data_IF_338798217167
#
_entry.id   IF_338798217167
#
_cell.length_a   1.000
_cell.length_b   1.000
_cell.length_c   1.000
_cell.angle_alpha   90.00
_cell.angle_beta   90.00
_cell.angle_gamma   90.00
#
_symmetry.space_group_name_H-M   'P 1'
#
loop_
_entity.id
_entity.type
_entity.pdbx_description
1 polymer ?
#
# COMPACT_ATOMS: atom_id res chain seq x y z
N UNK A 1 -15.87 -2.34 -23.18
CA UNK A 1 -14.95 -3.34 -23.64
C UNK A 1 -15.54 -4.83 -23.55
N UNK A 2 -15.07 -5.43 -24.28
CA UNK A 2 -15.30 -6.87 -23.85
C UNK A 2 -14.36 -7.13 -22.78
N UNK A 3 -14.51 -7.69 -21.70
CA UNK A 3 -13.56 -8.69 -20.54
C UNK A 3 -12.87 -9.43 -20.68
N UNK A 4 -11.61 -9.57 -20.44
CA UNK A 4 -10.82 -10.97 -20.85
C UNK A 4 -11.07 -12.35 -20.60
N UNK A 5 -11.39 -13.06 -20.95
CA UNK A 5 -11.29 -14.14 -20.92
C UNK A 5 -10.17 -15.25 -19.76
N UNK A 6 -10.63 -14.75 -17.87
CA UNK A 6 -9.66 -14.54 -16.56
C UNK A 6 -10.39 -15.15 -16.06
N UNK A 7 -9.81 -16.31 -15.48
CA UNK A 7 -10.43 -17.01 -14.41
C UNK A 7 -10.14 -15.97 -12.79
N UNK A 8 -10.90 -15.11 -12.96
CA UNK A 8 -11.06 -14.38 -12.00
C UNK A 8 -11.32 -14.48 -10.04
N UNK A 9 -12.20 -15.87 -9.89
CA UNK A 9 -11.61 -15.70 -8.98
C UNK A 9 -10.70 -16.95 -8.54
N UNK A 10 -10.09 -17.63 -9.30
CA UNK A 10 -8.50 -18.54 -8.87
C UNK A 10 -7.34 -17.60 -9.39
N UNK A 11 -7.17 -16.24 -9.93
CA UNK A 11 -5.87 -15.63 -9.90
C UNK A 11 -5.51 -15.16 -8.64
N UNK A 12 -4.35 -15.27 -8.54
CA UNK A 12 -3.36 -14.91 -7.07
C UNK A 12 -3.46 -13.49 -6.82
N UNK A 13 -2.19 -13.32 -6.39
CA UNK A 13 -1.34 -11.71 -6.37
C UNK A 13 -0.06 -11.78 -7.01
N UNK A 14 0.23 -12.80 -8.24
CA UNK A 14 1.08 -12.45 -9.37
C UNK A 14 0.92 -11.76 -10.02
N UNK A 15 2.11 -11.45 -10.86
CA UNK A 15 2.00 -10.26 -11.85
C UNK A 15 1.83 -11.41 -13.25
N UNK A 16 0.29 -10.43 -13.65
CA UNK A 16 0.06 -10.83 -14.98
C UNK A 16 0.07 -9.74 -15.74
N UNK A 17 0.74 -9.87 -17.14
CA UNK A 17 0.91 -8.56 -18.35
C UNK A 17 -0.44 -8.23 -18.52
N UNK A 18 -0.84 -6.64 -19.00
CA UNK A 18 -1.52 -6.51 -19.69
C UNK A 18 -1.55 -5.75 -20.57
N UNK A 19 -1.99 -5.32 -21.47
CA UNK A 19 -1.88 -4.23 -23.03
C UNK A 19 -1.10 -3.50 -23.06
N UNK A 20 -1.02 -2.33 -21.68
CA UNK A 20 -0.60 -0.93 -21.79
C UNK A 20 0.04 -0.40 -20.79
N UNK A 21 0.96 0.12 -21.00
CA UNK A 21 1.45 0.81 -19.72
C UNK A 21 1.76 1.89 -19.66
N UNK A 22 1.95 3.35 -19.32
CA UNK A 22 2.42 4.75 -19.27
C UNK A 22 4.08 4.66 -19.08
N UNK A 23 4.13 5.49 -19.45
CA UNK A 23 6.00 5.88 -19.57
C UNK A 23 6.11 7.53 -19.81
N UNK A 24 6.59 8.09 -18.79
CA UNK A 24 7.60 9.54 -19.31
C UNK A 24 8.42 9.82 -18.89
N UNK A 25 9.29 10.51 -19.62
CA UNK A 25 10.95 10.87 -19.25
C UNK A 25 11.07 11.93 -19.04
N UNK A 26 12.18 12.36 -17.94
CA UNK A 26 12.66 13.37 -17.65
C UNK A 26 13.90 13.39 -17.79
N UNK A 27 14.31 14.69 -18.71
CA UNK A 27 15.93 15.08 -19.22
C UNK A 27 15.97 16.28 -19.78
N UNK A 28 16.86 17.21 -19.39
CA UNK A 28 17.11 17.86 -19.81
C UNK A 28 16.70 19.14 -19.33
N UNK A 29 16.02 18.93 -17.48
CA UNK A 29 15.12 19.42 -16.53
C UNK A 29 13.90 19.52 -16.96
N UNK A 30 13.30 18.25 -17.77
CA UNK A 30 11.63 18.76 -17.76
C UNK A 30 11.54 17.77 -18.34
N UNK A 31 10.16 17.18 -17.66
CA UNK A 31 9.07 15.93 -18.06
C UNK A 31 8.70 16.44 -19.51
N UNK A 32 8.57 15.04 -20.30
CA UNK A 32 7.85 15.18 -21.77
C UNK A 32 6.40 14.94 -21.24
N UNK A 33 5.44 14.42 -22.46
CA UNK A 33 4.01 14.39 -22.13
C UNK A 33 3.65 13.31 -21.55
N UNK A 34 4.44 12.17 -21.93
CA UNK A 34 4.21 10.54 -21.71
C UNK A 34 3.36 10.20 -22.70
N UNK A 35 3.77 8.92 -22.88
CA UNK A 35 3.01 7.60 -23.85
C UNK A 35 2.23 6.88 -23.65
N UNK A 36 0.97 5.83 -24.17
CA UNK A 36 0.72 5.01 -23.87
C UNK A 36 1.73 3.52 -24.69
N UNK A 37 2.21 2.88 -23.82
CA UNK A 37 3.21 1.92 -24.95
C UNK A 37 2.83 0.19 -24.53
N UNK A 38 2.86 -0.73 -25.39
CA UNK A 38 2.74 -1.68 -25.18
C UNK A 38 4.26 -2.68 -24.72
N UNK A 39 4.99 -2.28 -25.14
CA UNK A 39 6.77 -2.82 -24.41
C UNK A 39 6.45 -2.67 -22.83
N UNK A 40 6.79 -3.95 -22.35
CA UNK A 40 6.58 -3.91 -20.94
C UNK A 40 8.28 -4.19 -20.61
N UNK A 41 9.15 -3.82 -21.39
CA UNK A 41 10.87 -3.74 -21.21
C UNK A 41 11.23 -2.68 -20.91
N UNK A 42 12.04 -2.76 -19.71
CA UNK A 42 13.45 -1.36 -19.91
C UNK A 42 14.87 -2.09 -20.08
N UNK A 43 14.94 -0.74 -21.18
CA UNK A 43 16.56 -0.72 -21.52
C UNK A 43 17.12 0.50 -20.68
N UNK A 44 18.31 0.08 -19.71
CA UNK A 44 18.76 1.27 -19.08
C UNK A 44 20.20 0.74 -19.14
N UNK A 45 21.31 1.96 -18.94
CA UNK A 45 22.62 1.43 -18.64
C UNK A 45 22.53 -0.09 -17.31
N UNK A 46 23.95 -0.55 -17.13
CA UNK A 46 24.20 -1.22 -16.20
C UNK A 46 24.63 -0.38 -15.07
N UNK A 47 25.23 1.30 -14.99
CA UNK A 47 25.57 1.96 -14.41
C UNK A 47 24.34 2.96 -13.99
N UNK A 48 23.41 2.74 -14.06
CA UNK A 48 21.92 3.53 -14.25
C UNK A 48 22.18 3.43 -12.52
N UNK A 49 21.26 4.54 -11.76
CA UNK A 49 21.24 4.98 -10.29
C UNK A 49 20.25 4.15 -9.73
N UNK A 50 19.03 3.64 -10.29
CA UNK A 50 18.50 2.88 -9.86
C UNK A 50 19.09 1.59 -9.17
N UNK A 51 20.14 0.77 -10.32
CA UNK A 51 21.06 -0.44 -9.58
C UNK A 51 22.10 -0.33 -8.72
N UNK A 52 22.53 1.20 -9.19
CA UNK A 52 23.74 0.87 -7.85
C UNK A 52 23.09 1.29 -6.85
N UNK A 53 21.95 2.71 -6.08
CA UNK A 53 21.93 3.18 -5.16
C UNK A 53 20.28 2.87 -5.23
N UNK A 54 19.72 2.16 -5.67
CA UNK A 54 18.07 2.09 -5.47
C UNK A 54 17.75 3.36 -4.95
N UNK A 55 17.84 4.57 -6.17
CA UNK A 55 17.35 5.59 -6.24
C UNK A 55 15.99 5.42 -7.07
N UNK A 56 14.46 5.04 -6.21
CA UNK A 56 13.45 4.39 -6.75
C UNK A 56 12.52 4.76 -5.64
N UNK A 57 11.62 5.07 -6.20
CA UNK A 57 9.88 5.00 -5.90
C UNK A 57 8.65 4.66 -6.12
N UNK A 58 7.80 3.98 -5.28
CA UNK A 58 6.90 3.88 -6.40
C UNK A 58 5.38 3.49 -5.43
N UNK A 59 4.43 3.40 -6.10
CA UNK A 59 3.03 3.46 -5.23
C UNK A 59 1.74 2.50 -6.08
N UNK A 60 1.19 2.12 -4.99
CA UNK A 60 0.05 1.15 -5.14
C UNK A 60 -1.32 1.80 -5.03
N UNK A 61 -1.86 1.70 -5.73
CA UNK A 61 -3.15 1.55 -6.03
C UNK A 61 -4.49 0.21 -6.40
N UNK A 62 -5.64 0.67 -6.07
CA UNK A 62 -6.37 -0.63 -7.35
C UNK A 62 -7.41 0.45 -7.84
N UNK A 63 -8.19 -0.33 -9.05
CA UNK A 63 -9.37 -0.18 -9.82
C UNK A 63 -10.01 -1.00 -9.49
N UNK A 64 -11.54 -0.52 -9.42
CA UNK A 64 -12.70 -1.26 -9.23
C UNK A 64 -13.95 -1.20 -9.94
N UNK A 65 -14.60 -2.31 -10.47
CA UNK A 65 -15.47 -1.82 -10.95
C UNK A 65 -16.72 -2.15 -10.28
N UNK A 66 -17.47 -1.09 -10.18
CA UNK A 66 -19.04 -0.40 -9.32
C UNK A 66 -20.00 -1.79 -9.56
N UNK A 67 -20.66 -1.56 -8.64
CA UNK A 67 -22.08 -2.26 -8.61
C UNK A 67 -22.94 -2.02 -9.90
N UNK A 68 -22.87 -0.40 -10.51
CA UNK A 68 -23.63 0.21 -12.02
C UNK A 68 -22.32 0.02 -13.11
N UNK A 69 -21.77 -0.67 -13.07
CA UNK A 69 -20.54 -1.17 -14.19
C UNK A 69 -19.91 -0.05 -14.07
N UNK A 70 -19.20 1.12 -13.47
CA UNK A 70 -18.64 2.52 -13.69
C UNK A 70 -16.64 1.43 -13.37
N UNK A 71 -16.33 2.04 -14.05
CA UNK A 71 -14.34 1.72 -12.96
C UNK A 71 -14.33 3.27 -12.68
N UNK A 72 -13.77 2.80 -11.40
CA UNK A 72 -13.16 3.60 -10.32
C UNK A 72 -11.80 3.36 -9.72
N UNK A 73 -11.13 4.67 -9.23
CA UNK A 73 -9.96 4.59 -8.52
C UNK A 73 -10.22 5.65 -7.43
N UNK A 74 -9.85 4.73 -6.22
CA UNK A 74 -9.73 5.43 -5.07
C UNK A 74 -8.92 6.26 -4.59
N UNK A 75 -8.75 7.76 -3.71
CA UNK A 75 -8.05 8.68 -3.67
C UNK A 75 -6.82 8.37 -4.41
N UNK A 76 -6.64 8.83 -5.83
CA UNK A 76 -5.71 8.91 -6.99
C UNK A 76 -4.67 10.13 -6.24
N UNK A 77 -4.89 10.79 -6.16
CA UNK A 77 -4.34 12.52 -5.73
C UNK A 77 -3.21 12.18 -4.37
N UNK A 78 -4.04 11.73 -3.06
CA UNK A 78 -3.11 10.83 -2.25
C UNK A 78 -1.96 10.37 -3.11
N UNK A 79 -1.75 9.18 -3.41
CA UNK A 79 -0.88 8.46 -4.12
C UNK A 79 -0.08 9.46 -4.69
N UNK A 80 -0.42 10.00 -5.30
CA UNK A 80 0.22 11.41 -5.99
C UNK A 80 1.41 12.40 -5.55
N UNK A 81 0.48 13.12 -4.52
CA UNK A 81 0.83 13.51 -3.30
C UNK A 81 2.12 12.95 -2.53
N UNK A 82 2.00 12.18 -2.27
CA UNK A 82 2.51 11.13 -1.13
C UNK A 82 4.42 10.73 -2.33
N UNK A 83 3.91 10.17 -3.55
CA UNK A 83 4.74 10.16 -4.41
C UNK A 83 5.48 10.84 -4.90
N UNK A 84 5.00 12.03 -4.89
CA UNK A 84 6.22 13.47 -4.79
C UNK A 84 6.87 13.98 -3.51
N UNK A 85 6.34 13.86 -2.41
CA UNK A 85 7.42 13.63 -1.52
C UNK A 85 8.17 12.24 -1.04
N UNK A 86 7.98 11.06 -1.64
CA UNK A 86 9.09 10.39 -2.33
C UNK A 86 10.19 11.03 -2.26
N UNK A 87 9.60 11.31 -4.03
CA UNK A 87 10.83 11.88 -4.72
C UNK A 87 11.26 13.38 -4.63
N UNK A 88 11.06 14.07 -3.60
CA UNK A 88 11.90 14.77 -2.76
C UNK A 88 12.55 14.76 -2.11
N UNK A 89 12.37 13.74 -0.88
CA UNK A 89 13.31 12.96 -0.20
C UNK A 89 14.50 11.81 -1.02
N UNK A 90 14.40 11.31 -2.02
CA UNK A 90 15.21 10.83 -2.83
C UNK A 90 16.30 11.85 -3.75
N UNK A 91 15.93 13.06 -3.88
CA UNK A 91 16.41 14.05 -4.94
C UNK A 91 16.15 13.38 -5.95
N UNK A 92 14.97 13.61 -6.50
CA UNK A 92 14.21 12.42 -7.33
C UNK A 92 13.55 14.16 -8.24
N UNK A 93 13.27 14.16 -9.28
CA UNK A 93 12.48 15.56 -9.88
C UNK A 93 10.84 14.74 -9.82
N UNK A 94 9.91 15.77 -9.53
CA UNK A 94 8.55 15.42 -8.65
C UNK A 94 7.87 15.47 -10.21
N UNK A 95 6.71 14.40 -10.65
CA UNK A 95 6.09 14.01 -11.90
C UNK A 95 5.11 14.98 -10.96
N UNK A 96 4.25 15.54 -12.03
CA UNK A 96 3.28 16.66 -11.60
C UNK A 96 2.13 15.99 -11.11
N UNK A 97 1.42 16.11 -10.16
CA UNK A 97 0.18 15.74 -9.19
C UNK A 97 -0.77 15.06 -10.24
N UNK A 98 -0.91 16.48 -10.88
CA UNK A 98 -2.29 15.83 -12.02
C UNK A 98 -2.24 15.46 -13.14
N UNK A 99 -0.99 15.34 -13.91
CA UNK A 99 -0.51 14.63 -14.89
C UNK A 99 -0.64 13.08 -14.01
N UNK A 100 -0.41 12.88 -13.11
CA UNK A 100 0.01 11.66 -12.55
C UNK A 100 -1.68 10.63 -12.25
N UNK A 101 -2.35 12.15 -11.86
CA UNK A 101 -3.84 11.18 -11.95
C UNK A 101 -4.58 10.98 -13.49
N UNK A 102 -3.89 11.78 -14.65
CA UNK A 102 -4.34 11.25 -16.12
C UNK A 102 -3.44 10.54 -16.16
N UNK A 103 -2.56 10.29 -15.94
CA UNK A 103 -1.65 8.77 -16.49
C UNK A 103 -2.22 7.85 -15.57
N UNK A 104 -2.86 7.38 -14.71
CA UNK A 104 -4.04 6.35 -14.21
C UNK A 104 -4.82 6.32 -14.98
N UNK A 105 -5.93 7.32 -15.33
CA UNK A 105 -6.66 7.87 -16.16
C UNK A 105 -6.21 6.51 -17.31
N UNK A 106 -5.51 7.45 -18.32
CA UNK A 106 -4.93 6.71 -19.12
C UNK A 106 -4.65 5.46 -19.30
N UNK A 107 -4.23 4.92 -18.78
CA UNK A 107 -3.50 3.41 -18.35
C UNK A 107 -4.52 2.64 -17.45
N UNK A 108 -5.44 2.54 -17.08
CA UNK A 108 -6.79 1.97 -17.06
C UNK A 108 -7.96 1.79 -17.63
N UNK A 109 -7.87 3.33 -18.35
CA UNK A 109 -9.12 3.13 -19.63
C UNK A 109 -8.22 2.33 -20.98
N UNK A 110 -7.04 2.11 -21.17
CA UNK A 110 -6.56 1.51 -21.90
C UNK A 110 -6.76 -0.03 -21.86
N UNK A 111 -6.58 -0.40 -20.23
CA UNK A 111 -6.39 -1.65 -20.30
C UNK A 111 -8.05 -2.27 -19.62
N UNK A 112 -8.66 -1.78 -19.73
CA UNK A 112 -10.17 -1.26 -19.05
C UNK A 112 -10.75 -3.09 -19.52
N UNK A 113 -10.26 -4.17 -20.37
CA UNK A 113 -10.57 -5.25 -20.82
C UNK A 113 -9.81 -6.70 -19.70
N UNK A 114 -9.38 -5.51 -18.23
CA UNK A 114 -8.70 -6.57 -17.86
C UNK A 114 -9.13 -5.98 -16.05
N UNK A 115 -9.89 -4.77 -16.18
CA UNK A 115 -10.37 -4.54 -14.83
C UNK A 115 -11.49 -5.78 -14.43
N UNK A 116 -11.35 -6.62 -13.48
CA UNK A 116 -12.34 -7.31 -13.29
C UNK A 116 -13.79 -6.80 -12.77
N UNK A 117 -14.27 -8.28 -13.24
CA UNK A 117 -16.24 -7.43 -13.00
C UNK A 117 -16.50 -7.57 -11.31
N UNK A 118 -17.64 -6.60 -11.24
CA UNK A 118 -18.07 -6.78 -10.07
C UNK A 118 -18.79 -7.48 -9.38
N UNK A 119 -18.41 -8.45 -8.67
CA UNK A 119 -18.55 -9.22 -7.47
C UNK A 119 -17.75 -10.49 -7.85
N UNK A 120 -16.48 -10.64 -8.39
CA UNK A 120 -15.51 -11.32 -8.24
C UNK A 120 -14.41 -11.28 -7.41
N UNK A 121 -14.15 -10.56 -6.47
CA UNK A 121 -13.86 -10.08 -5.64
C UNK A 121 -12.55 -9.67 -6.11
N UNK A 122 -11.72 -9.87 -7.13
CA UNK A 122 -10.92 -9.22 -7.75
C UNK A 122 -10.94 -7.84 -8.47
N UNK A 123 -9.52 -7.54 -8.36
CA UNK A 123 -9.40 -6.14 -8.79
C UNK A 123 -7.98 -5.54 -9.85
N UNK A 124 -7.91 -4.71 -10.48
CA UNK A 124 -6.99 -4.18 -11.17
C UNK A 124 -6.00 -3.43 -10.42
N UNK A 125 -4.53 -3.97 -9.87
CA UNK A 125 -3.91 -3.56 -9.09
C UNK A 125 -3.03 -2.44 -10.38
N UNK A 126 -2.34 -1.29 -9.59
CA UNK A 126 -1.93 -0.16 -10.75
C UNK A 126 -0.70 0.49 -9.97
N UNK A 127 0.70 0.11 -10.08
CA UNK A 127 1.53 0.22 -9.81
C UNK A 127 2.33 1.31 -10.61
N UNK A 128 2.19 2.85 -10.05
CA UNK A 128 3.49 3.36 -10.76
C UNK A 128 4.26 3.39 -9.75
N UNK A 129 5.27 4.09 -10.68
CA UNK A 129 7.04 3.68 -10.18
C UNK A 129 7.65 4.91 -10.84
N UNK A 130 9.10 5.47 -10.40
CA UNK A 130 9.65 6.51 -10.76
C UNK A 130 11.41 5.82 -10.37
N UNK A 131 12.17 6.01 -11.45
CA UNK A 131 14.15 5.43 -11.09
C UNK A 131 14.66 6.38 -11.99
N UNK A 132 16.03 6.74 -11.35
CA UNK A 132 16.81 7.05 -11.76
C UNK A 132 17.43 6.39 -13.12
N UNK A 133 17.07 7.00 -14.12
CA UNK A 133 17.95 6.02 -15.34
C UNK A 133 19.22 5.94 -15.63
N UNK A 134 20.00 7.30 -15.63
CA UNK A 134 20.87 7.49 -16.33
C UNK A 134 22.31 6.92 -15.82
N UNK A 135 23.50 6.96 -16.60
CA UNK A 135 24.68 5.88 -15.57
C UNK A 135 25.41 7.19 -14.64
N UNK A 136 25.53 6.50 -13.54
CA UNK A 136 25.84 7.64 -12.43
C UNK A 136 26.90 6.25 -11.57
N UNK A 137 28.14 6.48 -11.62
CA UNK A 137 29.08 6.18 -11.02
C UNK A 137 29.45 6.73 -9.28
N UNK A 138 29.76 7.95 -9.41
CA UNK A 138 29.62 8.75 -7.61
C UNK A 138 28.14 8.72 -7.07
N UNK A 139 28.14 8.56 -5.69
CA UNK A 139 27.20 8.89 -4.82
C UNK A 139 26.09 9.96 -5.14
N UNK A 140 25.30 10.35 -6.12
CA UNK A 140 24.65 11.47 -6.39
C UNK A 140 23.05 11.20 -7.58
N UNK A 141 22.60 12.18 -7.36
CA UNK A 141 21.28 11.72 -7.64
C UNK A 141 21.79 11.78 -9.49
N UNK A 142 20.81 11.25 -9.73
CA UNK A 142 20.36 10.70 -11.55
C UNK A 142 20.02 12.02 -12.13
N UNK A 143 20.29 12.31 -13.32
CA UNK A 143 20.06 13.41 -14.30
C UNK A 143 18.47 13.59 -15.26
N UNK A 144 18.86 11.65 -15.55
CA UNK A 144 17.49 11.47 -15.92
C UNK A 144 16.73 10.32 -15.26
N UNK A 145 15.32 10.41 -15.48
CA UNK A 145 14.42 9.55 -14.79
C UNK A 145 13.13 9.16 -16.21
N UNK A 146 12.65 7.69 -15.48
CA UNK A 146 11.68 7.23 -16.06
C UNK A 146 10.74 7.49 -14.82
N UNK A 147 9.35 7.75 -15.12
CA UNK A 147 8.10 7.79 -14.32
C UNK A 147 7.27 6.79 -15.53
N UNK A 148 7.12 5.59 -14.96
CA UNK A 148 6.38 4.39 -15.44
C UNK A 148 5.04 3.95 -14.64
N UNK A 149 3.86 3.69 -15.46
CA UNK A 149 3.04 2.77 -14.57
C UNK A 149 2.72 1.66 -15.16
N UNK A 150 2.76 0.72 -14.56
CA UNK A 150 1.86 -1.09 -15.14
C UNK A 150 0.63 -1.42 -14.46
N UNK A 151 -0.22 -1.83 -14.74
CA UNK A 151 -1.43 -2.31 -14.45
C UNK A 151 -1.43 -4.07 -14.10
N UNK A 152 -1.67 -4.86 -13.68
CA UNK A 152 -2.14 -6.45 -13.51
C UNK A 152 -3.38 -6.69 -12.54
N UNK A 153 -3.87 -7.86 -13.08
CA UNK A 153 -5.41 -8.34 -12.26
C UNK A 153 -4.45 -8.92 -11.08
N UNK A 154 -5.36 -8.82 -10.17
CA UNK A 154 -4.90 -9.73 -8.55
C UNK A 154 -6.40 -10.31 -8.11
N UNK A 155 -6.11 -11.29 -7.91
CA UNK A 155 -7.51 -12.12 -7.15
C UNK A 155 -7.79 -11.17 -5.39
N UNK A 156 -9.02 -11.77 -5.43
CA UNK A 156 -9.16 -11.48 -3.73
C UNK A 156 -8.04 -11.49 -2.86
N UNK A 157 -7.59 -10.77 -1.96
CA UNK A 157 -6.50 -10.66 -1.10
C UNK A 157 -6.72 -11.94 -0.33
N UNK A 158 -8.08 -11.90 0.43
CA UNK A 158 -8.45 -13.86 1.17
C UNK A 158 -9.54 -14.57 0.75
N UNK A 159 -9.11 -15.49 -0.40
CA UNK A 159 -10.17 -16.42 -0.66
C UNK A 159 -11.33 -16.95 -0.06
N UNK A 160 -10.89 -17.32 1.11
CA UNK A 160 -11.88 -17.62 2.06
C UNK A 160 -12.16 -16.96 3.44
N UNK A 161 -12.23 -15.46 2.89
CA UNK A 161 -12.26 -14.38 4.30
C UNK A 161 -11.29 -14.47 4.80
N UNK A 162 -11.64 -13.31 5.84
CA UNK A 162 -10.11 -12.17 5.85
C UNK A 162 -10.03 -13.26 7.47
N UNK A 163 -9.28 -14.21 7.32
CA UNK A 163 -8.74 -14.65 8.83
C UNK A 163 -7.48 -14.14 9.71
N UNK A 164 -7.86 -14.29 10.95
CA UNK A 164 -6.67 -13.43 12.03
C UNK A 164 -5.29 -14.25 11.42
N UNK A 165 -4.19 -13.35 10.99
CA UNK A 165 -2.80 -13.45 11.35
C UNK A 165 -2.43 -14.08 12.82
N UNK A 166 -1.07 -14.53 12.49
CA UNK A 166 -0.25 -14.22 13.84
C UNK A 166 1.23 -13.32 12.86
N UNK A 167 1.75 -12.78 13.70
CA UNK A 167 2.69 -11.53 13.69
C UNK A 167 3.68 -12.25 14.65
N UNK A 168 5.07 -11.09 14.59
CA UNK A 168 6.38 -11.42 15.78
C UNK A 168 6.90 -10.15 15.40
N UNK A 169 7.31 -10.01 16.70
CA UNK A 169 7.90 -8.76 17.14
C UNK A 169 9.14 -9.27 16.25
N UNK A 170 9.77 -8.08 15.46
CA UNK A 170 11.22 -8.29 14.78
C UNK A 170 12.49 -7.88 15.87
N UNK A 171 13.52 -8.56 15.60
CA UNK A 171 14.87 -8.21 16.08
C UNK A 171 15.49 -7.18 15.24
N UNK A 172 14.95 -6.94 13.61
CA UNK A 172 15.33 -5.78 13.06
C UNK A 172 14.47 -4.45 13.15
N UNK A 173 15.40 -3.59 12.46
CA UNK A 173 14.61 -2.48 12.34
C UNK A 173 14.06 -2.46 10.36
N UNK A 174 12.84 -1.88 10.76
CA UNK A 174 12.35 -1.54 9.75
C UNK A 174 12.82 -0.43 8.84
N UNK A 175 13.09 1.09 9.14
CA UNK A 175 13.96 1.86 9.48
C UNK A 175 14.69 2.83 10.27
N UNK A 176 15.64 3.57 9.55
CA UNK A 176 16.22 4.42 10.48
C UNK A 176 15.80 5.15 11.49
N UNK A 177 15.78 6.15 12.68
CA UNK A 177 15.01 6.68 13.63
C UNK A 177 15.13 8.12 12.55
N UNK A 178 15.62 8.35 11.40
CA UNK A 178 15.16 9.75 10.58
C UNK A 178 15.59 9.48 9.46
N UNK A 179 15.44 8.15 9.08
CA UNK A 179 16.07 7.74 7.94
C UNK A 179 14.70 7.85 7.01
N UNK A 180 14.22 7.11 5.85
CA UNK A 180 13.72 6.99 4.95
C UNK A 180 12.02 6.09 5.17
N UNK A 181 11.92 5.70 6.31
CA UNK A 181 10.67 5.09 6.75
C UNK A 181 9.37 5.79 6.40
N UNK A 182 9.09 6.77 6.41
CA UNK A 182 7.68 7.70 6.17
C UNK A 182 7.68 8.06 4.48
N UNK A 183 8.61 7.39 3.89
CA UNK A 183 8.35 7.77 1.97
C UNK A 183 8.31 6.40 1.79
N UNK A 184 7.44 5.74 0.48
CA UNK A 184 7.61 4.70 -0.04
C UNK A 184 8.21 4.57 -1.40
N UNK A 185 10.08 4.30 -1.08
CA UNK A 185 11.13 3.57 -1.32
C UNK A 185 11.57 2.79 -1.61
N UNK A 186 11.78 1.86 -2.50
CA UNK A 186 12.24 0.60 -2.72
C UNK A 186 13.23 0.14 -1.56
N UNK A 187 14.09 0.62 -1.26
CA UNK A 187 15.41 0.64 -0.18
C UNK A 187 14.62 -0.07 1.23
N UNK A 188 13.51 0.55 1.50
CA UNK A 188 13.00 0.07 2.67
C UNK A 188 11.91 -1.46 2.66
N UNK A 189 11.89 -1.76 1.45
CA UNK A 189 11.23 -2.92 0.94
C UNK A 189 12.20 -4.13 1.29
N UNK A 190 13.47 -3.39 0.34
CA UNK A 190 14.77 -4.55 -0.05
C UNK A 190 15.33 -4.81 1.77
N UNK A 191 15.32 -3.98 3.09
CA UNK A 191 15.63 -4.22 3.73
C UNK A 191 14.66 -5.18 4.91
N UNK A 192 13.66 -5.08 4.19
CA UNK A 192 12.36 -6.05 5.12
C UNK A 192 12.46 -7.38 5.00
N UNK A 193 13.04 -7.48 3.76
CA UNK A 193 13.14 -9.21 2.89
C UNK A 193 13.34 -10.69 3.88
N UNK A 194 14.88 -9.96 4.71
CA UNK A 194 15.40 -10.90 5.47
C UNK A 194 14.31 -10.88 7.05
N UNK A 195 14.16 -9.88 7.02
CA UNK A 195 13.14 -10.41 8.46
C UNK A 195 11.85 -10.93 8.03
N UNK A 196 11.12 -10.71 6.82
CA UNK A 196 9.99 -11.34 6.60
C UNK A 196 9.96 -13.16 6.16
N UNK A 197 11.19 -13.25 5.55
CA UNK A 197 11.02 -14.89 5.30
C UNK A 197 12.26 -15.37 6.35
N UNK A 198 12.46 -14.89 7.15
CA UNK A 198 13.01 -15.78 8.60
C UNK A 198 11.17 -15.36 9.13
N UNK A 199 10.46 -14.79 9.68
CA UNK A 199 8.86 -14.91 10.04
C UNK A 199 8.57 -16.48 9.83
N UNK A 200 8.55 -16.53 8.08
CA UNK A 200 7.59 -17.42 7.39
C UNK A 200 8.50 -18.74 7.73
N UNK A 201 9.76 -18.54 7.64
CA UNK A 201 10.21 -19.88 7.90
C UNK A 201 10.02 -20.20 9.75
N UNK A 202 9.48 -19.28 10.68
CA UNK A 202 9.23 -19.37 11.86
C UNK A 202 7.71 -20.25 11.60
N UNK A 203 7.17 -19.92 11.04
CA UNK A 203 5.57 -19.85 10.43
C UNK A 203 4.86 -19.01 11.13
N UNK A 204 5.70 -17.48 11.00
CA UNK A 204 4.64 -16.08 11.04
C UNK A 204 4.15 -15.81 10.04
N UNK A 205 2.97 -14.74 9.78
CA UNK A 205 2.78 -14.19 8.58
C UNK A 205 3.28 -12.51 8.29
N UNK A 206 4.20 -12.53 9.16
CA UNK A 206 4.38 -10.97 9.34
C UNK A 206 4.98 -10.59 10.60
N UNK A 207 6.03 -9.44 10.38
CA UNK A 207 6.54 -9.01 11.68
C UNK A 207 6.30 -7.61 12.13
N UNK A 208 5.85 -7.32 13.68
CA UNK A 208 6.10 -6.37 14.05
C UNK A 208 7.41 -5.11 14.18
N UNK A 209 7.53 -4.08 14.09
CA UNK A 209 8.61 -3.60 13.77
C UNK A 209 8.02 -2.74 15.32
N UNK A 210 8.91 -2.59 15.82
CA UNK A 210 9.30 -1.10 16.89
C UNK A 210 9.81 -0.15 16.70
N UNK A 211 9.91 1.47 16.87
CA UNK A 211 10.61 2.53 17.14
C UNK A 211 12.25 2.01 16.99
N UNK A 212 12.81 2.40 16.29
CA UNK A 212 14.68 1.68 15.94
C UNK A 212 15.44 2.56 17.31
N UNK A 213 15.42 3.63 17.81
CA UNK A 213 15.82 3.89 18.73
C UNK A 213 15.70 3.89 19.97
N UNK A 214 14.64 3.48 20.50
CA UNK A 214 14.25 2.92 22.04
C UNK A 214 13.75 1.77 22.12
N UNK A 215 13.45 0.48 20.83
CA UNK A 215 12.31 -0.39 20.70
C UNK A 215 11.22 -0.56 21.78
N UNK A 216 10.54 0.28 22.25
CA UNK A 216 9.58 0.71 23.22
C UNK A 216 8.19 1.01 22.62
N UNK A 217 8.60 1.61 21.23
CA UNK A 217 6.87 1.84 20.56
C UNK A 217 7.02 1.37 19.35
N UNK A 218 5.87 1.04 19.43
CA UNK A 218 5.28 -0.17 17.65
C UNK A 218 5.50 0.99 16.36
N UNK A 219 5.55 0.64 15.72
CA UNK A 219 5.46 1.58 14.47
C UNK A 219 4.62 0.88 13.36
N UNK A 220 5.05 -0.28 12.21
CA UNK A 220 4.53 -0.77 11.74
C UNK A 220 4.95 -1.65 11.12
N UNK A 221 4.54 -2.43 9.92
CA UNK A 221 4.91 -3.82 9.19
C UNK A 221 5.78 -3.47 8.78
N UNK A 222 6.18 -4.67 7.40
CA UNK A 222 7.14 -4.44 6.53
C UNK A 222 6.39 -3.43 5.30
N UNK A 223 5.00 -3.76 5.50
CA UNK A 223 3.89 -3.25 4.15
C UNK A 223 2.74 -2.81 4.44
N UNK A 224 2.08 -2.94 5.71
CA UNK A 224 1.03 -1.99 6.04
C UNK A 224 0.91 -1.33 7.97
N UNK A 225 -0.02 -0.55 8.07
CA UNK A 225 -0.03 0.25 9.15
C UNK A 225 -0.81 -0.45 10.31
N UNK A 226 -0.80 -0.59 11.78
CA UNK A 226 -0.97 -0.90 12.78
C UNK A 226 -2.89 -0.09 13.10
N UNK A 227 -3.63 -1.06 13.04
CA UNK A 227 -5.12 -0.43 13.63
C UNK A 227 -5.29 -1.02 15.01
N UNK A 228 -5.53 -0.50 16.15
CA UNK A 228 -5.63 -1.21 17.65
C UNK A 228 -7.12 -0.71 17.48
N UNK A 229 -8.22 -1.54 18.39
CA UNK A 229 -9.28 -1.36 19.48
C UNK A 229 -9.27 -1.43 20.47
N UNK A 230 -9.10 -0.37 21.23
CA UNK A 230 -9.34 -0.81 23.07
C UNK A 230 -10.60 -1.12 23.36
N UNK A 231 -10.15 -1.86 24.66
CA UNK A 231 -11.48 -2.42 25.29
C UNK A 231 -12.84 -1.82 25.12
N UNK A 232 -13.03 -0.24 25.40
CA UNK A 232 -14.14 0.74 25.39
C UNK A 232 -14.27 1.13 23.95
N UNK A 233 -13.53 0.60 22.93
CA UNK A 233 -14.11 0.20 21.53
C UNK A 233 -13.46 2.17 20.97
N UNK A 234 -12.44 2.21 21.36
CA UNK A 234 -11.63 3.87 20.48
C UNK A 234 -11.13 3.10 19.62
N UNK A 235 -10.88 3.73 18.57
CA UNK A 235 -9.62 3.41 17.61
C UNK A 235 -8.58 3.93 17.89
N UNK A 236 -7.37 3.19 17.68
CA UNK A 236 -5.66 3.53 18.01
C UNK A 236 -4.95 3.46 17.22
N UNK A 237 -4.23 3.87 16.62
CA UNK A 237 -2.94 4.02 15.35
C UNK A 237 -2.22 4.74 15.70
N UNK A 238 -0.67 3.83 15.52
CA UNK A 238 0.48 4.59 15.67
C UNK A 238 0.69 5.65 14.56
N UNK A 239 1.34 6.77 15.53
CA UNK A 239 2.03 7.77 14.92
C UNK A 239 3.68 8.15 15.18
N UNK A 240 4.00 7.98 14.20
CA UNK A 240 5.57 8.59 14.32
C UNK A 240 5.92 9.19 12.73
N UNK A 241 7.36 10.08 12.61
CA UNK A 241 7.85 9.98 11.72
C UNK A 241 8.43 9.33 10.84
N UNK A 242 8.72 7.93 10.97
CA UNK A 242 9.23 6.89 10.36
C UNK A 242 8.03 5.91 9.65
N UNK A 243 6.69 6.28 10.05
CA UNK A 243 5.69 5.31 9.58
C UNK A 243 5.26 5.91 8.28
N UNK A 244 5.04 5.28 7.31
CA UNK A 244 4.94 5.79 5.81
C UNK A 244 2.78 5.98 5.94
N UNK A 245 3.02 6.94 5.97
CA UNK A 245 1.15 7.73 6.11
C UNK A 245 0.71 7.06 4.74
N UNK A 246 -0.28 5.89 5.38
CA UNK A 246 -1.00 5.03 4.38
C UNK A 246 -2.34 5.72 4.37
N UNK A 247 -2.54 5.72 2.95
CA UNK A 247 -3.84 6.29 2.42
C UNK A 247 -5.12 5.53 2.80
N UNK A 248 -5.07 4.00 3.09
CA UNK A 248 -5.75 3.24 3.84
C UNK A 248 -6.20 3.95 5.43
N UNK A 249 -5.12 4.04 5.82
CA UNK A 249 -5.24 4.35 7.04
C UNK A 249 -5.87 5.49 7.84
N UNK A 250 -5.14 6.32 6.87
CA UNK A 250 -6.08 7.66 7.31
C UNK A 250 -7.29 8.03 6.56
N UNK A 251 -8.05 6.95 5.59
CA UNK A 251 -9.47 6.64 5.24
C UNK A 251 -9.79 5.86 6.73
N UNK A 252 -9.52 4.95 7.08
CA UNK A 252 -10.03 4.74 8.04
C UNK A 252 -9.98 5.55 9.26
N UNK A 253 -9.38 5.79 9.90
CA UNK A 253 -9.35 6.97 10.06
C UNK A 253 -10.86 7.98 10.57
N UNK A 254 -10.55 8.21 9.24
CA UNK A 254 -12.12 9.08 8.86
C UNK A 254 -13.77 8.29 8.97
N UNK A 255 -13.02 7.26 8.37
CA UNK A 255 -14.37 6.44 8.17
C UNK A 255 -15.16 6.54 9.93
N UNK A 256 -13.98 5.76 11.07
CA UNK A 256 -14.08 5.49 12.09
C UNK A 256 -15.01 6.95 12.71
N UNK A 257 -14.27 8.02 12.27
CA UNK A 257 -15.10 8.94 13.29
C UNK A 257 -16.65 9.91 12.67
N UNK A 258 -16.15 9.58 10.98
CA UNK A 258 -17.27 10.21 10.19
C UNK A 258 -18.79 9.39 10.07
N UNK A 259 -18.32 8.01 9.67
CA UNK A 259 -19.25 7.11 9.85
C UNK A 259 -19.66 6.09 10.60
N UNK A 260 -18.78 5.73 11.58
CA UNK A 260 -18.94 5.41 12.82
C UNK A 260 -19.16 5.33 14.06
N UNK A 261 -18.67 7.05 14.19
CA UNK A 261 -19.00 7.96 15.58
C UNK A 261 -18.16 7.34 16.32
N UNK A 262 -17.02 7.02 16.30
CA UNK A 262 -15.86 6.40 16.95
C UNK A 262 -14.85 7.23 17.57
N UNK A 263 -14.37 7.28 18.35
CA UNK A 263 -13.17 7.94 19.26
C UNK A 263 -11.63 7.37 18.80
N UNK A 264 -10.54 8.60 17.93
CA UNK A 264 -9.88 7.90 17.56
C UNK A 264 -8.55 8.68 18.00
N UNK A 265 -7.30 8.28 18.24
CA UNK A 265 -6.19 8.47 18.72
C UNK A 265 -5.00 8.18 18.00
N UNK A 266 -4.43 9.26 17.47
CA UNK A 266 -3.24 8.78 16.66
C UNK A 266 -2.47 9.58 17.36
N UNK A 267 -1.67 8.13 17.88
CA UNK A 267 -0.31 8.82 18.84
C UNK A 267 0.34 7.46 19.09
N UNK A 268 1.26 8.20 19.94
CA UNK A 268 2.51 7.23 19.92
C UNK A 268 1.65 5.59 20.92
N UNK A 269 2.43 4.65 20.41
CA UNK A 269 1.60 3.14 20.74
C UNK A 269 2.88 2.67 21.62
N UNK A 270 2.83 2.97 22.98
CA UNK A 270 3.71 1.78 23.77
C UNK A 270 3.72 0.34 23.61
N UNK A 271 4.78 -0.84 22.92
CA UNK A 271 4.45 -1.72 22.89
C UNK A 271 4.11 -2.57 24.14
N UNK A 272 4.34 -2.49 25.38
CA UNK A 272 4.20 -2.78 26.76
C UNK A 272 2.24 -2.60 26.87
N UNK A 273 1.52 -1.87 25.86
CA UNK A 273 0.28 -1.46 25.94
C UNK A 273 -1.01 -2.38 25.06
N UNK A 274 -0.08 -3.01 24.17
CA UNK A 274 -0.53 -4.01 23.06
C UNK A 274 -1.55 -4.78 23.62
N UNK A 275 -0.69 -5.68 24.66
CA UNK A 275 -1.53 -6.69 25.39
C UNK A 275 -3.00 -6.12 25.92
N UNK A 276 -3.39 -4.75 26.30
CA UNK A 276 -4.55 -3.96 26.40
C UNK A 276 -5.90 -4.05 25.35
N UNK A 277 -5.41 -4.02 24.20
CA UNK A 277 -6.31 -3.70 23.02
C UNK A 277 -7.02 -5.27 23.05
N UNK A 278 -8.50 -4.49 22.61
CA UNK A 278 -9.32 -5.89 22.02
C UNK A 278 -8.98 -6.20 21.06
N UNK A 279 -8.69 -5.45 20.13
CA UNK A 279 -8.50 -6.12 18.72
C UNK A 279 -7.49 -5.80 17.57
N UNK A 280 -7.04 -6.28 16.74
CA UNK A 280 -5.30 -5.75 16.05
C UNK A 280 -5.90 -5.72 14.53
N UNK A 281 -5.01 -5.07 13.51
CA UNK A 281 -5.55 -4.89 12.20
C UNK A 281 -4.19 -4.28 11.66
N UNK A 282 -4.35 -4.97 10.43
CA UNK A 282 -3.13 -4.31 9.58
C UNK A 282 -3.51 -3.84 8.67
N UNK A 283 -3.56 -2.55 8.02
CA UNK A 283 -4.07 -1.60 7.30
C UNK A 283 -3.34 -1.43 6.05
N UNK A 284 -3.65 -1.47 4.77
CA UNK A 284 -3.13 -0.95 3.39
C UNK A 284 -3.92 -1.65 2.16
N UNK A 285 -3.15 -0.95 1.07
CA UNK A 285 -4.10 -1.19 -0.32
C UNK A 285 -4.41 -2.80 -0.70
N UNK A 286 -3.88 -3.43 -0.27
CA UNK A 286 -3.39 -4.67 -0.79
C UNK A 286 -5.03 -5.82 -0.03
N UNK A 287 -4.98 -5.53 1.17
CA UNK A 287 -5.97 -6.49 1.75
C UNK A 287 -6.97 -5.86 2.36
N UNK A 288 -6.99 -3.82 2.36
CA UNK A 288 -7.61 -3.14 3.39
C UNK A 288 -7.26 -2.89 4.67
N UNK A 289 -8.07 -4.28 5.44
CA UNK A 289 -7.47 -4.81 6.64
C UNK A 289 -7.31 -6.21 7.02
N UNK A 290 -6.11 -6.52 7.17
CA UNK A 290 -5.92 -7.90 7.68
C UNK A 290 -5.81 -7.95 9.05
N UNK A 291 -6.95 -9.03 9.85
CA UNK A 291 -6.87 -9.05 11.00
C UNK A 291 -5.71 -9.34 11.64
N UNK A 292 -5.37 -9.29 13.23
CA UNK A 292 -4.47 -10.02 14.11
C UNK A 292 -4.91 -10.45 14.96
N UNK A 293 -4.56 -11.44 15.13
CA UNK A 293 -5.13 -12.47 16.58
C UNK A 293 -4.26 -12.39 16.92
N UNK A 294 -3.34 -13.00 16.77
CA UNK A 294 -1.96 -13.25 17.61
C UNK A 294 -0.60 -12.38 17.52
N UNK A 295 0.19 -12.08 18.75
CA UNK A 295 1.36 -11.38 18.54
C UNK A 295 2.46 -12.36 19.33
N UNK A 296 3.44 -12.56 18.44
CA UNK A 296 4.67 -13.51 18.94
C UNK A 296 6.00 -12.67 20.09
N UNK A 297 6.16 -12.40 21.15
CA UNK A 297 6.91 -12.29 21.30
C UNK A 297 8.40 -12.63 22.27
N UNK A 298 8.89 -13.46 21.88
CA UNK A 298 10.57 -14.04 22.37
C UNK A 298 9.73 -15.22 23.19
N UNK A 299 8.99 -15.40 23.01
CA UNK A 299 8.74 -16.26 23.82
C UNK A 299 7.20 -16.34 24.75
N UNK A 300 7.10 -15.21 24.70
CA UNK A 300 5.56 -14.65 25.17
C UNK A 300 4.64 -14.52 23.92
N UNK A 301 3.15 -14.42 24.19
CA UNK A 301 2.12 -14.46 23.24
C UNK A 301 1.04 -13.32 23.98
N UNK A 302 0.59 -12.52 22.82
CA UNK A 302 0.13 -11.41 22.83
C UNK A 302 -1.41 -11.94 22.05
N UNK A 303 -2.74 -12.27 22.73
CA UNK A 303 -3.67 -12.99 22.27
C UNK A 303 -4.64 -11.92 22.55
N UNK A 304 -5.46 -11.52 20.87
CA UNK A 304 -6.14 -10.55 21.18
C UNK A 304 -7.54 -11.35 21.40
N UNK A 305 -8.95 -10.60 22.35
CA UNK A 305 -9.88 -11.42 22.89
C UNK A 305 -10.84 -11.25 21.33
N UNK A 306 -10.66 -10.77 20.05
CA UNK A 306 -10.89 -11.25 19.06
C UNK A 306 -10.77 -12.67 18.24
N UNK A 307 -9.74 -12.96 18.88
CA UNK A 307 -9.06 -14.34 18.61
C UNK A 307 -8.61 -14.73 17.38
N UNK A 308 -8.49 -16.19 16.80
CA UNK A 308 -8.65 -16.66 15.34
C UNK A 308 -9.09 -17.06 14.78
N UNK A 309 -10.19 -16.84 14.70
CA UNK A 309 -11.39 -17.85 14.25
C UNK A 309 -11.93 -16.31 12.93
N UNK A 310 -12.30 -15.18 13.62
CA UNK A 310 -12.40 -14.12 12.69
C UNK A 310 -12.13 -12.99 13.14
N UNK A 311 -12.30 -11.71 12.09
CA UNK A 311 -11.85 -10.30 12.17
C UNK A 311 -12.77 -9.57 13.63
N UNK A 312 -12.39 -8.69 14.65
CA UNK A 312 -13.10 -8.34 15.80
C UNK A 312 -14.39 -7.46 14.70
N UNK A 313 -14.94 -7.07 15.77
CA UNK A 313 -16.62 -6.78 15.45
C UNK A 313 -16.05 -5.39 15.29
N UNK A 314 -15.13 -4.29 15.68
CA UNK A 314 -15.14 -3.12 15.41
C UNK A 314 -14.21 -2.76 14.37
N UNK A 315 -12.90 -3.69 13.93
CA UNK A 315 -12.47 -3.72 12.68
C UNK A 315 -13.01 -4.20 11.54
N UNK A 316 -13.76 -5.23 11.55
CA UNK A 316 -15.14 -5.80 10.80
C UNK A 316 -15.76 -4.24 10.32
N UNK A 317 -16.51 -3.96 11.15
CA UNK A 317 -17.23 -2.43 10.47
C UNK A 317 -16.67 -1.36 9.81
N UNK A 318 -15.20 -1.39 10.44
CA UNK A 318 -14.57 -0.11 9.54
C UNK A 318 -13.84 -1.11 7.68
N UNK A 319 -13.48 -2.12 8.27
CA UNK A 319 -13.62 -2.98 6.81
C UNK A 319 -14.97 -3.20 5.61
N UNK A 320 -15.90 -3.13 6.76
CA UNK A 320 -17.08 -3.20 5.53
C UNK A 320 -17.70 -1.80 5.27
N UNK A 321 -17.31 -0.85 5.67
CA UNK A 321 -17.59 0.40 5.33
C UNK A 321 -16.73 1.17 4.42
N UNK A 322 -15.32 0.86 4.64
CA UNK A 322 -14.44 1.55 3.87
C UNK A 322 -14.64 0.67 2.22
N UNK A 323 -14.47 -0.54 2.56
CA UNK A 323 -14.81 -1.09 0.89
C UNK A 323 -16.04 -0.89 0.04
N UNK A 324 -16.87 -0.86 1.30
CA UNK A 324 -18.29 -0.52 0.32
C UNK A 324 -18.35 0.70 -0.12
N UNK A 325 -17.21 1.90 0.45
CA UNK A 325 -16.93 3.45 -0.25
C UNK A 325 -16.26 2.98 -1.53
N UNK A 326 -15.61 2.08 -1.55
CA UNK A 326 -14.60 1.83 -2.80
C UNK A 326 -15.28 1.03 -3.62
N UNK A 327 -16.45 0.05 -3.91
CA UNK A 327 -16.98 -0.63 -4.54
C UNK A 327 -18.84 0.43 -5.14
N UNK A 328 -18.43 1.44 -4.00
CA UNK A 328 -20.15 2.57 -4.57
C UNK A 328 -21.04 2.00 -3.85
N UNK A 329 -20.97 1.10 -2.64
CA UNK A 329 -22.27 0.71 -1.92
C UNK A 329 -22.61 1.61 -0.75
N UNK A 330 -21.79 2.74 -0.40
CA UNK A 330 -21.94 3.41 0.77
C UNK A 330 -21.39 4.80 -0.26
N UNK A 331 -21.99 5.96 0.15
CA UNK A 331 -21.76 6.99 -0.35
C UNK A 331 -20.12 7.59 0.08
N UNK A 332 -19.61 7.71 -0.98
CA UNK A 332 -18.20 8.46 -0.33
C UNK A 332 -18.12 9.60 -0.30
N UNK A 333 -16.96 10.53 0.67
CA UNK A 333 -16.84 11.93 0.82
C UNK A 333 -16.33 12.13 -0.54
N UNK A 334 -16.11 13.41 -0.78
CA UNK A 334 -16.06 14.50 -2.22
C UNK A 334 -14.63 14.16 -2.41
N UNK A 335 -14.24 13.89 -3.84
CA UNK A 335 -13.07 13.56 -4.16
C UNK A 335 -12.32 12.11 -3.83
N UNK A 336 -13.05 11.55 -3.02
CA UNK A 336 -12.40 9.91 -2.59
C UNK A 336 -12.22 9.10 -3.79
N UNK A 337 -13.34 9.11 -4.87
CA UNK A 337 -13.71 8.34 -5.89
C UNK A 337 -13.16 8.93 -7.31
N UNK A 338 -12.55 8.33 -7.87
CA UNK A 338 -12.13 8.99 -9.20
C UNK A 338 -12.94 8.13 -10.38
N UNK A 339 -14.08 8.75 -11.15
CA UNK A 339 -14.83 7.35 -12.27
C UNK A 339 -14.01 7.46 -13.31
N UNK A 340 -13.41 6.47 -14.42
CA UNK A 340 -12.59 6.41 -14.88
C UNK A 340 -13.63 6.25 -16.31
N UNK A 341 -14.39 5.53 -15.75
CA UNK A 341 -15.34 5.05 -16.96
C UNK A 341 -16.88 5.13 -16.60
#
# INVERSE_FOLDING_TARGET
MEKKNIDWANIGFGYMPTDYRFVANYKDGAWDDGELTTDANITISECAGVLQYAQTCFEGMKAYTTEDGHIVVFRPDLNASRMADSCRRLEMPVFPEDKFVEAIEKVVAANEAFVPPFGSGATLYIRPYMFGSDPVIGVKPANEYQFRIFTTPVGPYFKEGAKPITIRVSDYDRAAPRGTGNIKAGLNYAMSLYPIMEAHRQGFDENMYLDPATRTKVEETGGANFIFITKDGKVVTPKSDSILPSITRRSLVYVAKKYLRLEVEEREVLFDEVKDFAECGLCGTAAVISPVGKIYDHGNEICFPSGMEKMGPVIQKLYDTLTGIQMGHIEAPEGWIKVIK
#
